data_IF_589169601502
#
_entry.id   IF_589169601502
#
_cell.length_a   1.000
_cell.length_b   1.000
_cell.length_c   1.000
_cell.angle_alpha   90.00
_cell.angle_beta   90.00
_cell.angle_gamma   90.00
#
_symmetry.space_group_name_H-M   'P 1'
#
loop_
_entity.id
_entity.type
_entity.pdbx_description
1 polymer ?
#
# COMPACT_ATOMS: atom_id res chain seq x y z
N UNK A 1 10.37 18.54 1.40
CA UNK A 1 9.62 18.85 3.05
C UNK A 1 10.94 18.97 3.81
N UNK A 2 10.84 19.97 4.99
CA UNK A 2 11.79 20.16 5.59
C UNK A 2 12.59 19.21 7.07
N UNK A 3 13.72 19.29 6.70
CA UNK A 3 14.20 17.94 6.87
C UNK A 3 13.79 17.95 8.72
N UNK A 4 13.86 19.60 9.69
CA UNK A 4 13.26 19.90 11.06
C UNK A 4 12.23 19.23 11.28
N UNK A 5 11.70 19.56 10.37
CA UNK A 5 10.05 19.23 10.36
C UNK A 5 9.67 17.80 10.36
N UNK A 6 10.22 17.25 9.48
CA UNK A 6 10.24 14.97 9.58
C UNK A 6 10.73 14.71 10.59
N UNK A 7 12.24 15.17 11.20
CA UNK A 7 12.50 14.80 12.53
C UNK A 7 11.71 14.50 13.52
N UNK A 8 10.75 16.35 13.94
CA UNK A 8 9.77 16.30 14.80
C UNK A 8 8.59 15.16 14.52
N UNK A 9 8.67 15.05 13.46
CA UNK A 9 7.63 14.08 13.26
C UNK A 9 7.45 12.65 14.01
N UNK A 10 9.07 12.09 13.07
CA UNK A 10 9.27 11.08 13.91
C UNK A 10 9.68 10.75 15.08
N UNK A 11 9.77 12.04 16.32
CA UNK A 11 9.82 11.86 17.58
C UNK A 11 8.20 11.51 17.98
N UNK A 12 7.69 12.60 17.29
CA UNK A 12 5.94 12.62 17.83
C UNK A 12 5.01 11.06 17.51
N UNK A 13 5.56 10.42 16.17
CA UNK A 13 5.92 8.97 16.44
C UNK A 13 6.23 7.77 17.07
N UNK A 14 7.58 8.38 17.49
CA UNK A 14 8.02 7.54 18.72
C UNK A 14 7.65 7.81 19.85
N UNK A 15 7.36 9.04 20.35
CA UNK A 15 6.63 8.89 21.82
C UNK A 15 4.60 8.44 21.56
N UNK A 16 4.47 8.92 20.56
CA UNK A 16 3.02 7.86 20.65
C UNK A 16 3.55 6.58 20.31
N UNK A 17 4.48 5.70 19.91
CA UNK A 17 4.82 4.55 19.94
C UNK A 17 4.96 3.65 21.32
N UNK A 18 5.58 4.35 22.34
CA UNK A 18 5.82 4.46 23.77
C UNK A 18 4.67 4.36 24.69
N UNK A 19 3.21 4.94 24.13
CA UNK A 19 2.67 4.45 24.90
C UNK A 19 1.94 3.06 25.13
N UNK A 20 2.25 2.46 24.02
CA UNK A 20 1.61 1.05 23.81
C UNK A 20 2.44 0.12 23.64
N UNK A 21 3.03 -0.39 25.11
CA UNK A 21 3.93 -1.82 25.48
C UNK A 21 4.16 -2.69 24.97
N UNK A 22 3.01 -3.65 24.39
CA UNK A 22 2.43 -4.72 24.40
C UNK A 22 2.99 -4.43 22.64
N UNK A 23 2.59 -3.59 21.82
CA UNK A 23 2.72 -3.70 20.39
C UNK A 23 4.36 -2.95 20.10
N UNK A 24 5.23 -2.43 21.17
CA UNK A 24 6.52 -2.00 21.15
C UNK A 24 7.20 -3.35 21.34
N UNK A 25 6.64 -4.52 22.08
CA UNK A 25 7.64 -5.49 22.76
C UNK A 25 7.25 -6.99 21.69
N UNK A 26 5.88 -7.12 20.80
CA UNK A 26 5.78 -8.05 20.36
C UNK A 26 5.39 -7.77 18.58
N UNK A 27 5.14 -6.64 18.14
CA UNK A 27 5.65 -5.73 16.89
C UNK A 27 7.05 -5.63 16.33
N UNK A 28 7.07 -5.64 14.62
CA UNK A 28 8.25 -5.35 14.79
C UNK A 28 8.10 -4.12 13.04
N UNK A 29 8.40 -3.09 13.24
CA UNK A 29 8.13 -2.13 12.35
C UNK A 29 9.37 -2.08 11.33
N UNK A 30 8.70 -1.85 10.21
CA UNK A 30 9.70 -1.67 8.66
C UNK A 30 8.85 -0.70 7.94
N UNK A 31 10.31 0.66 8.21
CA UNK A 31 10.08 1.88 7.53
C UNK A 31 10.77 1.67 5.77
N UNK A 32 9.71 1.90 5.00
CA UNK A 32 9.86 2.04 3.35
C UNK A 32 9.67 3.45 3.15
N UNK A 33 10.69 4.30 2.21
CA UNK A 33 10.66 4.90 1.99
C UNK A 33 9.47 5.70 1.10
N UNK A 34 9.00 6.54 0.76
CA UNK A 34 8.07 6.99 -0.44
C UNK A 34 8.94 7.71 -1.81
N UNK A 35 8.24 8.45 -2.68
CA UNK A 35 8.83 9.13 -3.43
C UNK A 35 8.91 10.51 -3.09
N UNK A 36 8.24 10.97 -2.17
CA UNK A 36 8.27 12.34 -1.90
C UNK A 36 8.88 12.27 -0.33
N UNK A 37 9.65 11.11 0.24
CA UNK A 37 10.79 11.30 1.34
C UNK A 37 11.82 12.02 1.03
N UNK A 38 12.51 12.50 1.90
CA UNK A 38 14.18 12.93 1.96
C UNK A 38 14.85 12.13 1.29
N UNK A 39 15.99 12.11 0.25
CA UNK A 39 16.80 11.34 -0.32
C UNK A 39 17.14 11.90 -1.68
N UNK A 40 17.85 10.78 -2.25
CA UNK A 40 18.38 11.22 -3.75
C UNK A 40 17.33 11.44 -4.87
N UNK A 41 15.88 11.92 -4.59
CA UNK A 41 14.72 11.81 -5.37
C UNK A 41 14.19 10.58 -6.14
N UNK A 42 13.10 10.40 -6.51
CA UNK A 42 12.73 9.02 -6.88
C UNK A 42 13.14 8.46 -7.71
N UNK A 43 14.73 8.41 -7.73
CA UNK A 43 15.40 7.36 -8.49
C UNK A 43 15.51 5.80 -7.28
N UNK A 44 15.16 4.89 -8.63
CA UNK A 44 14.84 3.41 -8.25
C UNK A 44 16.23 2.59 -8.08
N UNK A 45 16.86 2.10 -7.41
CA UNK A 45 15.45 1.85 -5.54
C UNK A 45 16.61 2.82 -4.69
N UNK A 46 15.21 3.52 -3.70
CA UNK A 46 15.59 4.20 -2.96
C UNK A 46 16.38 4.17 -1.80
N UNK A 47 17.50 4.36 -1.54
CA UNK A 47 18.07 4.18 -0.14
C UNK A 47 17.33 4.26 1.13
N UNK A 48 17.52 3.77 2.44
CA UNK A 48 16.49 3.09 3.74
C UNK A 48 16.91 4.83 4.18
N UNK A 49 15.93 5.94 4.95
CA UNK A 49 16.16 6.92 5.40
C UNK A 49 17.21 7.51 6.41
N UNK A 50 17.55 8.36 6.10
CA UNK A 50 18.69 8.58 7.24
C UNK A 50 18.71 8.43 8.41
N UNK A 51 20.29 8.20 8.87
CA UNK A 51 19.77 8.08 10.74
C UNK A 51 19.89 9.69 11.28
N UNK A 52 20.04 10.57 10.64
CA UNK A 52 19.97 11.66 11.13
C UNK A 52 18.48 12.11 11.86
N UNK A 53 17.43 11.04 11.08
CA UNK A 53 16.23 11.98 10.99
C UNK A 53 15.70 10.53 11.82
N UNK A 54 16.06 9.44 11.96
CA UNK A 54 15.15 8.25 12.57
C UNK A 54 16.12 8.05 13.80
N UNK A 55 17.13 8.55 14.38
CA UNK A 55 18.01 8.38 16.01
C UNK A 55 16.70 7.97 16.45
N UNK A 56 15.66 8.93 17.18
CA UNK A 56 14.84 8.69 18.36
C UNK A 56 14.28 7.44 18.15
N UNK A 57 13.36 6.75 17.02
CA UNK A 57 12.90 5.82 16.84
C UNK A 57 13.70 4.42 16.95
N UNK A 58 14.90 4.60 16.56
CA UNK A 58 15.88 4.21 16.35
C UNK A 58 16.02 3.15 18.10
N UNK A 59 15.95 4.15 18.86
CA UNK A 59 16.75 4.06 20.31
C UNK A 59 15.50 3.67 21.22
N UNK A 60 14.37 3.98 20.57
CA UNK A 60 12.90 3.35 21.41
C UNK A 60 12.83 2.00 20.83
N UNK A 61 12.80 1.98 19.64
CA UNK A 61 12.56 0.36 18.60
C UNK A 61 13.56 0.09 18.19
N UNK A 62 14.45 -0.88 19.05
CA UNK A 62 15.94 -1.65 18.52
C UNK A 62 15.25 -2.44 17.35
N UNK A 63 14.13 -2.74 17.30
CA UNK A 63 13.26 -3.79 16.52
C UNK A 63 12.95 -3.63 14.89
N UNK A 64 13.01 -1.88 15.10
CA UNK A 64 12.46 -1.06 13.93
C UNK A 64 13.75 -1.48 12.38
N UNK A 65 13.42 -1.82 11.35
CA UNK A 65 13.96 -1.80 10.32
C UNK A 65 13.77 -0.81 9.01
N UNK A 66 14.90 0.00 9.10
CA UNK A 66 14.84 1.12 7.89
C UNK A 66 15.65 0.51 6.64
N UNK A 67 14.51 -0.14 5.72
CA UNK A 67 14.79 -0.49 4.60
C UNK A 67 14.82 0.54 3.21
N UNK A 68 15.12 -0.24 2.12
CA UNK A 68 15.42 0.69 0.81
C UNK A 68 13.67 0.62 0.14
N UNK A 69 13.44 1.12 -0.92
CA UNK A 69 12.11 1.30 -1.65
C UNK A 69 12.72 0.96 -2.99
N UNK A 70 12.60 -0.23 -3.40
CA UNK A 70 11.08 -1.31 -2.90
C UNK A 70 12.56 -2.20 -1.80
N UNK A 71 11.74 -2.86 -1.35
CA UNK A 71 12.40 -3.97 0.03
C UNK A 71 11.02 -5.21 -0.52
N UNK A 72 12.00 -6.41 0.47
CA UNK A 72 11.96 -7.98 0.35
C UNK A 72 11.79 -8.42 1.33
N UNK A 73 10.50 -8.47 2.00
CA UNK A 73 10.36 -9.66 3.31
C UNK A 73 10.33 -11.06 2.97
N UNK A 74 10.93 -12.09 3.27
CA UNK A 74 11.09 -13.30 3.48
C UNK A 74 10.27 -13.79 5.06
N UNK A 75 9.54 -14.37 5.24
CA UNK A 75 8.35 -14.64 6.09
C UNK A 75 7.95 -16.34 6.16
N UNK A 76 8.40 -17.13 6.75
CA UNK A 76 8.63 -18.72 6.25
C UNK A 76 9.41 -19.35 4.95
N UNK A 77 8.50 -19.16 4.24
CA UNK A 77 8.69 -20.09 3.03
C UNK A 77 7.87 -19.04 1.92
N UNK A 78 7.48 -18.10 2.10
CA UNK A 78 6.83 -16.46 1.22
C UNK A 78 7.77 -15.47 1.19
N UNK A 79 8.05 -15.42 0.16
CA UNK A 79 8.43 -13.78 -0.71
C UNK A 79 7.34 -12.97 -0.89
N UNK A 80 7.52 -11.64 0.03
CA UNK A 80 6.57 -10.68 0.08
C UNK A 80 7.74 -9.28 -0.54
N UNK A 81 6.95 -8.61 -1.93
CA UNK A 81 7.64 -7.48 -2.22
C UNK A 81 6.63 -6.70 -1.50
N UNK A 82 7.68 -5.50 -0.83
CA UNK A 82 6.72 -3.92 -0.80
C UNK A 82 7.77 -3.05 -1.83
N UNK A 83 6.69 -2.19 -2.03
CA UNK A 83 7.12 -1.09 -3.08
C UNK A 83 6.21 0.27 -2.76
N UNK A 84 6.54 0.96 -2.01
CA UNK A 84 5.56 2.33 -2.56
C UNK A 84 6.13 3.09 -3.53
N UNK A 85 5.43 2.93 -4.50
CA UNK A 85 5.23 3.87 -5.60
C UNK A 85 4.08 4.43 -6.82
N UNK A 86 3.80 5.40 -7.10
CA UNK A 86 2.62 6.28 -7.99
C UNK A 86 3.18 5.39 -9.55
N UNK A 87 3.02 4.14 -9.19
CA UNK A 87 3.00 3.68 -10.62
C UNK A 87 1.76 3.52 -11.46
N UNK A 88 0.61 4.01 -10.70
CA UNK A 88 -0.95 3.79 -11.26
C UNK A 88 -0.83 4.65 -12.54
N UNK A 89 -0.25 5.89 -11.76
CA UNK A 89 -0.50 7.18 -12.62
C UNK A 89 0.54 7.46 -13.58
N UNK A 90 2.00 6.64 -13.43
CA UNK A 90 2.80 6.51 -14.22
C UNK A 90 2.72 6.24 -15.40
N UNK A 91 2.40 4.66 -15.72
CA UNK A 91 1.80 3.76 -16.38
C UNK A 91 0.68 4.54 -17.55
N UNK A 92 -0.27 4.86 -16.82
CA UNK A 92 -1.71 5.26 -17.47
C UNK A 92 -1.21 7.01 -18.28
N UNK A 93 0.15 7.22 -18.02
CA UNK A 93 0.47 8.44 -18.72
C UNK A 93 0.96 8.54 -20.16
N UNK A 94 1.18 7.04 -20.24
CA UNK A 94 2.28 6.11 -21.37
C UNK A 94 2.24 5.08 -21.72
N UNK A 95 0.28 4.67 -21.48
CA UNK A 95 -0.35 3.50 -22.40
C UNK A 95 -0.76 4.48 -24.19
N UNK A 96 -0.15 3.48 -24.85
CA UNK A 96 -0.23 3.55 -25.95
C UNK A 96 -1.97 3.45 -26.52
N UNK A 97 -2.91 2.75 -25.92
CA UNK A 97 -4.08 2.49 -25.97
C UNK A 97 -4.66 2.98 -24.61
N UNK A 98 -6.13 3.32 -24.93
CA UNK A 98 -6.71 3.74 -23.83
C UNK A 98 -7.49 2.29 -23.45
N UNK A 99 -7.33 2.18 -22.19
CA UNK A 99 -7.90 0.78 -20.94
C UNK A 99 -9.20 0.82 -21.12
N UNK A 100 -9.74 -0.17 -21.69
CA UNK A 100 -10.98 -0.37 -21.66
C UNK A 100 -11.65 -0.52 -20.33
N UNK A 101 -12.40 0.59 -19.93
CA UNK A 101 -13.22 1.12 -18.77
C UNK A 101 -12.76 2.17 -18.51
N UNK A 102 -11.92 3.19 -19.01
CA UNK A 102 -10.97 4.78 -18.66
C UNK A 102 -12.21 5.56 -19.09
N UNK A 103 -12.67 6.74 -18.46
CA UNK A 103 -13.43 7.29 -19.10
C UNK A 103 -12.52 8.16 -19.95
N UNK A 104 -13.19 7.97 -21.50
CA UNK A 104 -12.87 8.97 -22.56
C UNK A 104 -13.19 10.31 -22.56
N UNK A 105 -12.33 10.73 -21.75
CA UNK A 105 -13.03 12.05 -21.37
C UNK A 105 -11.37 13.36 -20.79
N UNK A 106 -10.43 12.81 -20.17
CA UNK A 106 -9.02 13.63 -19.87
C UNK A 106 -8.61 14.33 -20.44
N UNK A 107 -8.39 14.48 -22.19
CA UNK A 107 -7.51 15.36 -22.90
C UNK A 107 -8.16 16.14 -23.58
N UNK A 108 -9.28 16.31 -23.98
CA UNK A 108 -9.73 17.67 -25.18
C UNK A 108 -11.24 18.27 -24.58
N UNK A 109 -11.60 17.89 -23.06
CA UNK A 109 -13.37 18.69 -23.11
C UNK A 109 -13.62 18.74 -21.62
N UNK A 110 -12.96 19.90 -21.14
CA UNK A 110 -13.34 20.70 -20.22
C UNK A 110 -14.25 21.94 -20.68
N UNK A 111 -15.25 21.51 -20.70
CA UNK A 111 -16.58 22.49 -20.66
C UNK A 111 -18.18 21.50 -20.96
N UNK A 112 -18.72 22.18 -19.73
CA UNK A 112 -20.36 21.87 -20.05
C UNK A 112 -20.75 20.48 -19.17
N UNK A 113 -21.66 20.53 -17.99
CA UNK A 113 -22.69 20.12 -17.37
C UNK A 113 -22.62 18.93 -16.01
N UNK A 114 -23.38 19.58 -15.08
CA UNK A 114 -23.44 18.55 -14.03
C UNK A 114 -24.87 17.93 -13.71
N UNK A 115 -24.45 16.46 -13.34
CA UNK A 115 -26.08 16.01 -12.77
C UNK A 115 -25.57 14.14 -13.18
N UNK A 116 -25.02 13.69 -12.22
CA UNK A 116 -25.04 12.10 -12.08
C UNK A 116 -24.25 11.46 -10.81
N UNK A 117 -24.60 11.92 -9.53
CA UNK A 117 -23.81 11.76 -8.45
C UNK A 117 -22.80 10.60 -8.06
N UNK A 118 -24.06 9.37 -8.24
CA UNK A 118 -23.93 8.06 -7.91
C UNK A 118 -23.86 6.85 -8.83
N UNK A 119 -24.21 6.84 -10.02
CA UNK A 119 -23.78 6.18 -11.07
C UNK A 119 -22.59 5.78 -12.04
N UNK A 120 -22.08 7.26 -11.65
CA UNK A 120 -20.61 7.65 -12.38
C UNK A 120 -19.77 7.13 -11.21
N UNK A 121 -19.62 7.14 -9.66
CA UNK A 121 -18.99 6.83 -8.76
C UNK A 121 -18.77 5.16 -9.01
N UNK A 122 -19.96 4.29 -9.35
CA UNK A 122 -20.23 2.99 -9.10
C UNK A 122 -19.20 2.72 -10.74
N UNK A 123 -19.50 3.28 -11.71
CA UNK A 123 -18.57 3.16 -12.84
C UNK A 123 -17.21 3.88 -12.88
N UNK A 124 -16.79 4.50 -12.12
CA UNK A 124 -15.30 4.64 -11.96
C UNK A 124 -14.82 3.93 -10.75
N UNK A 125 -15.55 3.43 -10.04
CA UNK A 125 -14.90 1.99 -9.44
C UNK A 125 -14.60 0.74 -9.76
N UNK A 126 -15.69 0.46 -10.72
CA UNK A 126 -15.15 -0.34 -11.54
C UNK A 126 -14.09 -0.70 -12.78
N UNK A 127 -13.99 0.65 -13.15
CA UNK A 127 -13.03 1.20 -13.68
C UNK A 127 -11.69 0.99 -13.47
N UNK A 128 -11.92 1.39 -11.74
CA UNK A 128 -10.41 1.93 -11.38
C UNK A 128 -9.76 -0.13 -10.92
N UNK A 129 -10.74 -0.81 -10.63
CA UNK A 129 -10.24 -2.21 -10.42
C UNK A 129 -9.92 -2.95 -11.45
N UNK A 130 -10.73 -2.70 -12.92
CA UNK A 130 -9.83 -3.00 -14.02
C UNK A 130 -8.61 -2.47 -14.28
N UNK A 131 -8.43 -1.22 -14.32
CA UNK A 131 -6.92 -0.25 -14.76
C UNK A 131 -6.09 -1.63 -13.45
N UNK A 132 -6.90 -1.29 -12.47
CA UNK A 132 -5.52 -2.29 -11.01
C UNK A 132 -5.13 -3.85 -11.75
N UNK A 133 -6.12 -4.37 -12.48
CA UNK A 133 -5.84 -6.05 -12.62
C UNK A 133 -5.21 -5.47 -13.88
N UNK A 134 -5.24 -4.42 -15.07
CA UNK A 134 -3.97 -4.84 -16.14
C UNK A 134 -2.85 -3.98 -15.73
N UNK A 135 -2.78 -3.35 -14.49
CA UNK A 135 -1.71 -2.84 -13.95
C UNK A 135 -0.98 -3.86 -13.37
N UNK A 136 -1.62 -4.86 -12.55
CA UNK A 136 -1.04 -6.08 -11.94
C UNK A 136 -0.25 -6.95 -12.24
N UNK A 137 -1.61 -7.57 -13.87
CA UNK A 137 -1.09 -8.20 -15.33
C UNK A 137 0.14 -7.54 -15.55
N UNK A 138 0.27 -6.30 -15.80
CA UNK A 138 1.72 -5.92 -16.41
C UNK A 138 3.03 -5.92 -15.58
N UNK A 139 2.74 -5.45 -14.82
CA UNK A 139 4.20 -6.10 -13.66
C UNK A 139 4.41 -7.24 -13.56
N UNK A 140 3.20 -8.19 -13.16
CA UNK A 140 3.59 -9.60 -13.65
C UNK A 140 3.84 -10.45 -14.76
N UNK A 141 3.80 -10.25 -15.78
CA UNK A 141 4.29 -10.55 -16.93
C UNK A 141 5.49 -9.75 -17.80
N UNK A 142 5.60 -8.57 -17.12
CA UNK A 142 7.43 -7.83 -17.54
C UNK A 142 8.02 -8.38 -16.55
N UNK A 143 7.76 -9.18 -15.12
CA UNK A 143 8.29 -9.83 -14.27
C UNK A 143 9.50 -8.48 -13.90
N UNK A 144 8.90 -7.49 -13.84
CA UNK A 144 9.73 -6.19 -13.32
C UNK A 144 8.79 -4.96 -13.00
N UNK A 145 9.29 -4.22 -11.32
CA UNK A 145 8.53 -3.22 -10.54
C UNK A 145 8.48 -1.89 -11.61
N UNK A 146 9.27 -1.39 -12.61
CA UNK A 146 9.27 -0.37 -13.23
C UNK A 146 9.11 -0.46 -14.83
N UNK A 147 8.18 -1.11 -15.24
CA UNK A 147 8.08 -1.17 -16.51
C UNK A 147 8.19 0.12 -17.56
N UNK A 148 8.79 0.86 -17.36
CA UNK A 148 9.03 2.18 -17.53
C UNK A 148 10.35 2.82 -18.31
N UNK A 149 10.12 3.37 -19.41
CA UNK A 149 11.59 4.45 -19.65
C UNK A 149 12.37 5.00 -18.47
N UNK A 150 13.72 5.04 -18.78
CA UNK A 150 14.36 5.71 -17.69
C UNK A 150 13.78 7.00 -17.57
N UNK A 151 13.27 8.06 -18.93
CA UNK A 151 13.57 9.28 -19.11
C UNK A 151 11.66 9.75 -17.74
N UNK A 152 11.20 8.33 -17.91
CA UNK A 152 9.84 7.97 -17.19
C UNK A 152 10.06 8.07 -15.30
N UNK A 153 11.00 6.40 -15.65
CA UNK A 153 11.47 6.39 -14.21
C UNK A 153 13.24 6.21 -14.22
N UNK A 154 13.82 6.97 -13.49
CA UNK A 154 14.98 6.52 -13.36
C UNK A 154 15.39 5.50 -12.64
N UNK A 155 16.32 4.48 -12.99
CA UNK A 155 16.99 3.43 -12.19
C UNK A 155 18.06 3.86 -12.12
N UNK A 156 18.99 3.12 -11.03
CA UNK A 156 20.46 3.18 -11.14
C UNK A 156 20.59 2.05 -11.38
N UNK A 157 21.42 2.36 -13.03
CA UNK A 157 22.12 0.68 -13.89
C UNK A 157 22.39 -0.59 -13.00
N UNK A 158 23.13 0.22 -12.24
CA UNK A 158 23.76 -1.09 -11.15
C UNK A 158 23.39 -1.73 -10.31
N UNK A 159 22.25 -1.38 -10.24
CA UNK A 159 20.82 -2.29 -9.22
C UNK A 159 19.43 -2.45 -9.93
N UNK A 160 19.45 -2.37 -11.19
CA UNK A 160 18.35 -2.99 -11.96
C UNK A 160 17.45 -4.34 -11.50
N UNK A 161 18.71 -5.13 -11.08
CA UNK A 161 18.35 -6.94 -10.67
C UNK A 161 17.38 -6.73 -9.62
N UNK A 162 17.77 -5.39 -8.63
CA UNK A 162 17.23 -5.55 -7.41
C UNK A 162 15.21 -5.20 -7.82
N UNK A 163 15.38 -4.56 -8.90
CA UNK A 163 13.87 -4.50 -9.47
C UNK A 163 12.83 -5.58 -9.88
N UNK A 164 13.76 -6.55 -10.53
CA UNK A 164 13.10 -8.02 -10.72
C UNK A 164 12.12 -8.69 -10.38
N UNK A 165 10.79 -8.94 -10.34
CA UNK A 165 10.57 -10.01 -10.00
C UNK A 165 10.26 -11.45 -9.98
N UNK A 166 11.49 -11.83 -10.83
CA UNK A 166 11.57 -13.00 -11.16
C UNK A 166 12.92 -13.66 -9.94
N UNK A 167 12.81 -14.73 -9.61
CA UNK A 167 11.34 -15.81 -9.89
C UNK A 167 9.92 -14.95 -9.07
N UNK A 168 8.75 -15.47 -9.65
CA UNK A 168 7.77 -14.32 -9.21
C UNK A 168 7.44 -14.82 -7.53
N UNK A 169 6.65 -13.84 -6.94
CA UNK A 169 6.74 -13.64 -5.24
C UNK A 169 5.85 -13.76 -4.93
N UNK A 170 5.21 -14.75 -4.02
CA UNK A 170 3.59 -14.91 -3.35
C UNK A 170 2.86 -13.67 -2.78
N UNK A 171 3.58 -12.48 -2.74
CA UNK A 171 2.94 -11.56 -2.93
C UNK A 171 3.75 -9.90 -2.97
N UNK A 172 3.03 -9.32 -3.69
CA UNK A 172 3.62 -8.20 -4.18
C UNK A 172 2.76 -6.86 -3.53
N UNK A 173 3.14 -6.46 -2.71
CA UNK A 173 2.47 -5.17 -1.94
C UNK A 173 2.71 -3.90 -2.86
N UNK A 174 2.28 -2.84 -3.63
CA UNK A 174 2.49 -1.92 -4.31
C UNK A 174 1.13 -1.25 -3.43
N UNK A 175 1.91 -0.22 -2.73
CA UNK A 175 1.68 1.35 -2.39
C UNK A 175 1.27 2.26 -3.13
N UNK A 176 0.50 2.46 -3.97
CA UNK A 176 0.26 3.23 -5.11
C UNK A 176 -1.06 3.97 -4.39
N UNK A 177 -0.58 6.03 -3.80
CA UNK A 177 -1.74 6.87 -3.41
C UNK A 177 -2.50 6.88 -4.60
N UNK A 178 -2.22 6.77 -5.93
CA UNK A 178 -3.09 7.19 -6.65
C UNK A 178 -4.04 6.30 -7.62
N UNK A 179 -3.79 4.90 -7.05
CA UNK A 179 -4.83 3.89 -6.83
C UNK A 179 -5.92 4.10 -6.48
N UNK A 180 -6.65 2.88 -6.39
CA UNK A 180 -8.03 3.19 -5.97
C UNK A 180 -7.60 2.41 -4.48
N UNK A 181 -8.08 2.88 -3.51
CA UNK A 181 -8.47 2.45 -1.76
C UNK A 181 -8.35 0.64 -2.29
N UNK A 182 -7.72 -0.32 -1.33
CA UNK A 182 -7.86 -1.50 -1.17
C UNK A 182 -8.33 -2.31 -2.40
N UNK A 183 -7.49 -2.50 -3.09
CA UNK A 183 -7.89 -3.29 -4.34
C UNK A 183 -7.11 -4.60 -3.99
N UNK A 184 -7.35 -5.48 -4.44
CA UNK A 184 -6.47 -6.91 -4.38
C UNK A 184 -6.59 -7.46 -5.94
N UNK A 185 -5.75 -8.23 -6.80
CA UNK A 185 -5.72 -8.86 -7.97
C UNK A 185 -4.66 -9.85 -7.18
N UNK A 186 -4.89 -11.74 -8.11
CA UNK A 186 -4.40 -12.40 -7.73
C UNK A 186 -4.34 -13.15 -9.63
N UNK A 187 -3.08 -13.65 -9.82
CA UNK A 187 -2.47 -13.78 -11.05
C UNK A 187 -1.47 -15.43 -10.48
N UNK A 188 -1.26 -16.21 -11.18
CA UNK A 188 -0.09 -17.02 -10.88
C UNK A 188 -0.23 -17.66 -9.81
N UNK A 189 -0.92 -17.49 -9.03
CA UNK A 189 -0.40 -17.28 -7.59
C UNK A 189 0.13 -16.48 -6.70
N UNK A 190 0.47 -15.54 -7.06
CA UNK A 190 0.67 -14.33 -7.19
C UNK A 190 -0.16 -12.94 -7.04
N UNK A 191 -0.33 -12.62 -5.45
CA UNK A 191 -1.38 -11.69 -4.77
C UNK A 191 -0.43 -10.43 -5.14
N UNK A 192 -1.15 -9.29 -6.10
CA UNK A 192 -1.00 -7.87 -6.06
C UNK A 192 -1.70 -7.10 -5.23
N UNK A 193 -1.38 -6.04 -3.97
CA UNK A 193 -2.26 -5.68 -3.01
C UNK A 193 -1.82 -4.02 -2.88
N UNK A 194 -3.07 -3.24 -2.97
CA UNK A 194 -2.89 -2.28 -2.80
C UNK A 194 -3.13 -2.07 -0.98
N UNK A 195 -2.56 -1.36 -0.08
CA UNK A 195 -3.25 -1.05 1.30
C UNK A 195 -3.91 -0.16 1.11
N UNK A 196 -3.63 1.67 0.50
CA UNK A 196 -4.43 2.51 0.49
C UNK A 196 -3.80 3.39 1.00
N UNK A 197 -4.18 4.87 1.27
CA UNK A 197 -3.56 5.69 2.05
C UNK A 197 -4.09 5.82 3.82
N UNK A 198 -3.31 5.39 4.28
CA UNK A 198 -3.22 5.87 5.79
C UNK A 198 -4.09 6.95 6.35
N UNK A 199 -4.06 8.03 6.04
CA UNK A 199 -4.52 9.38 6.16
C UNK A 199 -6.14 10.04 5.44
N UNK A 200 -6.52 9.00 4.54
CA UNK A 200 -7.58 8.09 4.42
C UNK A 200 -8.35 7.50 5.64
N UNK A 201 -7.39 6.60 6.41
CA UNK A 201 -8.46 5.69 7.06
C UNK A 201 -8.32 4.43 6.70
N UNK A 202 -7.79 3.93 5.91
CA UNK A 202 -7.38 2.89 4.93
C UNK A 202 -6.02 2.14 5.42
N UNK A 203 -5.85 0.87 5.53
CA UNK A 203 -5.02 -0.09 5.74
C UNK A 203 -4.83 -1.66 5.53
N UNK A 204 -4.34 -2.63 5.32
CA UNK A 204 -4.90 -4.27 4.88
C UNK A 204 -3.74 -4.77 5.84
N UNK A 205 -4.30 -5.83 6.36
CA UNK A 205 -3.53 -6.84 7.04
C UNK A 205 -3.49 -7.52 6.03
N UNK A 206 -1.74 -8.43 5.88
CA UNK A 206 -2.18 -9.65 5.02
C UNK A 206 -1.43 -10.71 6.02
N UNK A 207 -2.28 -12.14 6.05
CA UNK A 207 -1.96 -13.03 6.73
C UNK A 207 -2.02 -14.14 5.60
N UNK A 208 -0.26 -14.53 6.49
CA UNK A 208 0.91 -14.97 5.58
C UNK A 208 0.09 -16.49 5.33
N UNK A 209 0.06 -17.05 6.81
CA UNK A 209 -0.04 -18.71 7.11
C UNK A 209 -1.57 -18.85 6.21
N UNK A 210 -2.95 -18.29 5.73
CA UNK A 210 -3.84 -18.38 5.06
C UNK A 210 -3.64 -17.72 3.57
N UNK A 211 -2.59 -16.82 3.33
CA UNK A 211 -2.43 -16.50 2.38
C UNK A 211 -3.36 -15.41 1.89
N UNK A 212 -4.63 -14.70 2.64
CA UNK A 212 -5.55 -13.87 2.76
C UNK A 212 -5.47 -12.35 3.11
N UNK A 213 -5.60 -11.61 2.45
CA UNK A 213 -5.85 -9.93 2.79
C UNK A 213 -7.20 -9.46 3.27
N UNK A 214 -7.10 -8.91 4.46
CA UNK A 214 -8.18 -8.60 5.14
C UNK A 214 -8.11 -6.84 5.10
N UNK A 215 -9.23 -6.14 4.25
CA UNK A 215 -9.37 -4.69 4.11
C UNK A 215 -9.68 -3.99 5.49
N UNK A 216 -8.96 -3.02 6.06
CA UNK A 216 -9.61 -2.32 7.26
C UNK A 216 -9.73 -0.81 6.77
N UNK A 217 -10.70 -0.28 7.13
CA UNK A 217 -11.15 1.08 7.27
C UNK A 217 -11.34 1.75 8.94
N UNK A 218 -10.76 2.76 9.20
CA UNK A 218 -10.54 3.25 10.38
C UNK A 218 -12.00 3.78 10.84
N UNK A 219 -12.79 3.76 11.68
CA UNK A 219 -13.99 4.67 12.24
C UNK A 219 -13.35 6.27 12.15
N UNK A 220 -14.54 6.81 11.35
CA UNK A 220 -14.35 8.43 10.73
C UNK A 220 -14.45 9.01 12.22
N UNK A 221 -14.18 10.05 12.52
CA UNK A 221 -14.26 10.69 13.75
C UNK A 221 -15.49 11.33 13.86
N UNK A 222 -16.69 10.89 14.23
CA UNK A 222 -18.44 12.11 14.01
C UNK A 222 -19.12 10.33 13.58
N UNK A 223 -18.96 9.39 12.96
CA UNK A 223 -19.41 8.11 12.86
C UNK A 223 -19.62 7.11 14.06
N UNK A 224 -19.34 7.31 15.09
CA UNK A 224 -19.66 6.33 16.35
C UNK A 224 -21.34 6.45 16.55
N UNK A 225 -22.17 5.17 15.80
CA UNK A 225 -23.76 4.30 16.20
C UNK A 225 -23.80 4.13 14.62
N UNK A 226 -23.36 2.41 14.31
CA UNK A 226 -24.18 2.03 14.00
C UNK A 226 -23.47 0.59 13.52
N UNK A 227 -23.69 -0.44 14.43
CA UNK A 227 -22.92 -1.82 14.36
C UNK A 227 -22.86 -2.26 15.86
N UNK A 228 -22.81 -3.51 15.82
CA UNK A 228 -22.77 -4.60 17.09
C UNK A 228 -23.11 -4.29 18.27
N UNK A 229 -24.23 -4.07 18.58
CA UNK A 229 -25.29 -4.34 19.76
C UNK A 229 -25.03 -5.96 19.25
N UNK A 230 -24.67 -6.64 20.36
CA UNK A 230 -24.45 -8.04 20.00
C UNK A 230 -25.98 -8.95 20.60
N UNK A 231 -26.52 -9.49 19.55
CA UNK A 231 -27.50 -10.39 20.12
C UNK A 231 -26.49 -11.60 21.12
N UNK A 232 -27.04 -11.58 22.12
CA UNK A 232 -26.36 -12.43 23.24
C UNK A 232 -27.91 -13.30 23.28
N UNK A 233 -27.33 -14.31 22.02
CA UNK A 233 -28.37 -15.27 22.39
C UNK A 233 -27.88 -16.01 23.73
N UNK A 234 -28.79 -16.05 24.69
CA UNK A 234 -28.67 -16.06 25.93
C UNK A 234 -28.69 -18.04 25.74
N UNK A 235 -27.64 -18.88 25.57
CA UNK A 235 -27.26 -20.20 25.95
C UNK A 235 -27.74 -20.50 27.36
N UNK A 236 -28.57 -20.87 27.64
CA UNK A 236 -28.93 -21.82 28.79
C UNK A 236 -28.87 -23.11 29.22
N UNK A 237 -27.65 -23.59 29.49
CA UNK A 237 -27.46 -24.58 29.75
C UNK A 237 -27.41 -25.03 30.93
N UNK A 238 -28.64 -26.11 31.04
CA UNK A 238 -28.96 -27.13 32.38
C UNK A 238 -29.14 -28.75 32.33
N UNK A 239 -27.89 -29.65 31.88
CA UNK A 239 -28.82 -30.92 31.48
C UNK A 239 -28.84 -31.10 32.91
N UNK A 240 -30.00 -32.66 32.97
CA UNK A 240 -30.77 -33.71 33.85
C UNK A 240 -30.62 -33.48 35.30
N UNK A 241 -31.49 -34.04 36.18
CA UNK A 241 -32.16 -35.32 36.42
C UNK A 241 -33.53 -35.94 37.13
N UNK A 242 -33.87 -36.40 36.23
CA UNK A 242 -34.60 -37.31 36.60
C UNK A 242 -35.29 -38.61 35.74
#
# INVERSE_FOLDING_TARGET
VDYGVMRELFGQLAALIDQYPRLKAESRFVFVPGPDDTGPGAILPQPPLPRCLTGELRRLLPTAVFASNPCRLRYATQRIVLFRHDLQRRLRRRTLLPLAGAPEGSAAAAATAPSASQASQAAAAASSSALWGHLSLTLLQQSHLAPLPLLAQPVYWQHDSALGLYPLPDAVILADATAGPQEEFVHEGCRVLNPGSFPSGYFAAYLPCVQQVEMSELPRPGQEGAGEDGEEEEADGLGQHR
#
